data_IF_142889312281
#
_entry.id   IF_142889312281
#
_cell.length_a   1.000
_cell.length_b   1.000
_cell.length_c   1.000
_cell.angle_alpha   90.00
_cell.angle_beta   90.00
_cell.angle_gamma   90.00
#
_symmetry.space_group_name_H-M   'P 1'
#
loop_
_entity.id
_entity.type
_entity.pdbx_description
1 polymer ?
#
# COMPACT_ATOMS: atom_id res chain seq x y z
N UNK A 1 18.60 -8.85 10.58
CA UNK A 1 18.09 -9.09 12.10
C UNK A 1 18.83 -10.21 12.87
N UNK A 2 19.75 -10.84 12.62
CA UNK A 2 21.12 -11.84 13.28
C UNK A 2 21.73 -11.18 13.81
N UNK A 3 22.09 -9.85 13.13
CA UNK A 3 23.66 -9.43 14.07
C UNK A 3 22.82 -8.89 14.32
N UNK A 4 21.91 -7.73 14.44
CA UNK A 4 21.04 -7.12 15.24
C UNK A 4 20.66 -7.88 16.83
N UNK A 5 19.82 -9.01 16.28
CA UNK A 5 19.64 -10.07 17.76
C UNK A 5 21.13 -10.26 18.46
N UNK A 6 21.73 -10.80 18.12
CA UNK A 6 23.26 -10.87 18.89
C UNK A 6 23.74 -9.45 19.40
N UNK A 7 23.72 -7.91 18.86
CA UNK A 7 24.07 -7.20 19.63
C UNK A 7 23.58 -6.61 21.04
N UNK A 8 21.74 -6.92 20.52
CA UNK A 8 21.22 -6.14 21.72
C UNK A 8 20.76 -7.17 22.49
N UNK A 9 21.04 -8.78 22.59
CA UNK A 9 21.11 -9.51 23.62
C UNK A 9 19.38 -10.15 23.60
N UNK A 10 18.94 -9.62 22.64
CA UNK A 10 17.30 -10.18 22.12
C UNK A 10 17.24 -11.57 21.17
N UNK A 11 16.33 -11.89 21.62
CA UNK A 11 15.69 -13.31 20.64
C UNK A 11 15.78 -13.12 19.36
N UNK A 12 15.76 -13.53 17.93
CA UNK A 12 14.96 -13.28 16.89
C UNK A 12 13.97 -13.36 16.57
N UNK A 13 12.99 -14.19 17.34
CA UNK A 13 11.60 -13.93 17.48
C UNK A 13 11.09 -12.60 17.60
N UNK A 14 12.29 -11.75 18.63
CA UNK A 14 10.92 -10.30 18.92
C UNK A 14 11.50 -9.38 17.91
N UNK A 15 11.66 -9.66 16.88
CA UNK A 15 12.22 -8.95 15.41
C UNK A 15 10.16 -8.46 15.08
N UNK A 16 9.55 -10.01 15.46
CA UNK A 16 8.04 -9.86 14.92
C UNK A 16 6.98 -8.89 16.27
N UNK A 17 7.53 -8.49 17.30
CA UNK A 17 7.29 -7.75 17.92
C UNK A 17 7.02 -6.22 17.35
N UNK A 18 8.13 -5.98 17.08
CA UNK A 18 8.62 -4.35 16.47
C UNK A 18 7.57 -4.39 15.13
N UNK A 19 7.84 -5.25 14.39
CA UNK A 19 6.74 -4.99 13.30
C UNK A 19 5.19 -4.96 13.56
N UNK A 20 4.97 -6.21 14.71
CA UNK A 20 4.00 -5.34 15.25
C UNK A 20 3.23 -4.34 15.66
N UNK A 21 3.83 -3.62 16.42
CA UNK A 21 3.95 -2.36 16.99
C UNK A 21 3.81 -1.44 15.50
N UNK A 22 5.19 -1.17 14.29
CA UNK A 22 4.72 -0.61 13.35
C UNK A 22 3.56 -1.10 12.12
N UNK A 23 3.11 -2.07 12.18
CA UNK A 23 1.68 -2.89 11.61
C UNK A 23 0.48 -1.96 12.94
N UNK A 24 0.62 -1.72 13.62
CA UNK A 24 -0.39 -1.22 14.89
C UNK A 24 -0.59 0.38 14.37
N UNK A 25 0.37 1.07 14.83
CA UNK A 25 0.78 2.20 14.34
C UNK A 25 0.22 2.75 13.05
N UNK A 26 0.86 1.69 11.74
CA UNK A 26 0.35 2.35 10.36
C UNK A 26 -1.63 2.49 10.58
N UNK A 27 -2.13 1.11 11.09
CA UNK A 27 -3.49 1.04 11.02
C UNK A 27 -4.35 2.54 11.62
N UNK A 28 -3.71 2.65 12.73
CA UNK A 28 -4.07 3.65 13.56
C UNK A 28 -3.97 5.16 13.31
N UNK A 29 -2.81 5.67 12.72
CA UNK A 29 -2.80 6.61 11.80
C UNK A 29 -3.51 6.90 10.35
N UNK A 30 -3.93 5.63 9.44
CA UNK A 30 -4.49 5.37 8.39
C UNK A 30 -5.86 5.57 9.27
N UNK A 31 -6.50 5.13 9.87
CA UNK A 31 -7.96 5.56 10.08
C UNK A 31 -7.95 6.90 10.74
N UNK A 32 -7.00 7.56 11.39
CA UNK A 32 -6.79 8.87 11.96
C UNK A 32 -6.87 9.87 10.65
N UNK A 33 -6.14 9.65 9.41
CA UNK A 33 -5.85 10.18 8.10
C UNK A 33 -7.02 11.02 7.56
N UNK A 34 -8.46 10.94 7.97
CA UNK A 34 -9.39 11.74 7.23
C UNK A 34 -9.31 12.90 8.21
N UNK A 35 -9.45 12.99 9.30
CA UNK A 35 -9.24 13.79 10.36
C UNK A 35 -7.92 14.69 10.25
N UNK A 36 -6.90 14.55 10.11
CA UNK A 36 -5.41 14.91 10.06
C UNK A 36 -5.48 15.86 8.64
N UNK A 37 -6.16 14.72 7.32
CA UNK A 37 -5.76 15.37 6.20
C UNK A 37 -6.76 16.78 5.79
N UNK A 38 -8.04 16.72 6.55
CA UNK A 38 -9.10 17.58 6.80
C UNK A 38 -8.52 19.10 7.79
N UNK A 39 -8.02 18.82 8.82
CA UNK A 39 -7.06 20.50 9.61
C UNK A 39 -6.43 20.41 8.77
N UNK A 40 -5.09 19.50 8.56
CA UNK A 40 -3.78 20.35 8.35
C UNK A 40 -3.40 19.86 6.27
N UNK A 41 -4.11 19.94 5.87
CA UNK A 41 -4.29 18.95 4.21
C UNK A 41 -2.98 18.18 4.08
N UNK A 42 -3.53 17.84 2.75
CA UNK A 42 -2.40 16.35 2.70
C UNK A 42 -1.13 16.64 2.40
N UNK A 43 -0.55 17.85 1.95
CA UNK A 43 1.01 17.78 1.59
C UNK A 43 1.74 18.06 2.62
N UNK A 44 1.15 18.82 4.36
CA UNK A 44 1.48 18.70 5.57
C UNK A 44 1.56 17.52 6.23
N UNK A 45 0.73 16.56 5.76
CA UNK A 45 0.33 15.42 6.52
C UNK A 45 1.62 14.53 6.09
N UNK A 46 1.73 14.57 4.65
CA UNK A 46 2.98 13.63 3.79
C UNK A 46 4.30 13.77 4.65
N UNK A 47 4.13 15.59 4.57
CA UNK A 47 5.53 16.36 5.14
C UNK A 47 6.10 16.09 6.19
N UNK A 48 4.87 15.74 7.18
CA UNK A 48 5.07 15.64 8.76
C UNK A 48 5.56 14.00 8.93
N UNK A 49 4.21 12.89 8.39
CA UNK A 49 4.89 11.72 8.31
C UNK A 49 6.15 11.27 7.63
N UNK A 50 6.61 11.59 6.93
CA UNK A 50 7.83 11.02 6.35
C UNK A 50 9.36 11.74 7.02
N UNK A 51 8.89 13.24 7.78
CA UNK A 51 9.82 13.46 8.61
C UNK A 51 9.19 12.01 9.98
N UNK A 52 8.31 11.67 10.65
CA UNK A 52 7.83 10.85 11.79
C UNK A 52 9.05 9.56 11.45
N UNK A 53 9.34 8.99 9.93
CA UNK A 53 9.71 7.72 9.48
C UNK A 53 11.53 8.17 9.98
N UNK A 54 11.57 9.68 9.07
CA UNK A 54 13.29 9.55 8.91
C UNK A 54 13.24 9.89 10.42
N UNK A 55 12.54 10.32 11.57
CA UNK A 55 13.39 10.35 13.00
C UNK A 55 13.31 9.17 13.51
N UNK A 56 12.28 8.26 13.66
CA UNK A 56 12.53 7.18 13.66
C UNK A 56 13.41 6.07 13.69
N UNK A 57 13.77 6.01 12.19
CA UNK A 57 14.92 5.36 11.45
C UNK A 57 16.26 5.94 12.19
N UNK A 58 16.37 7.36 12.16
CA UNK A 58 17.35 7.11 12.87
C UNK A 58 17.46 7.31 14.28
N UNK A 59 16.79 7.33 15.31
CA UNK A 59 16.54 6.61 16.39
C UNK A 59 16.79 4.94 16.37
N UNK A 60 16.39 4.02 15.49
CA UNK A 60 16.60 3.00 15.20
C UNK A 60 18.10 3.03 14.99
N UNK A 61 19.12 4.03 14.46
CA UNK A 61 20.03 3.79 14.34
C UNK A 61 21.15 4.04 15.49
N UNK A 62 20.50 4.72 16.54
CA UNK A 62 21.08 4.99 18.03
C UNK A 62 20.83 3.66 18.92
N UNK A 63 19.88 2.75 18.57
CA UNK A 63 19.01 2.16 19.60
C UNK A 63 20.12 1.09 20.49
N UNK A 64 20.25 1.27 21.78
CA UNK A 64 20.82 0.79 22.67
C UNK A 64 20.57 -0.46 23.41
N UNK A 65 19.02 -0.82 23.29
CA UNK A 65 17.96 -1.65 23.22
C UNK A 65 16.97 -2.40 22.95
N UNK A 66 16.82 -3.16 22.45
CA UNK A 66 15.42 -3.56 21.76
C UNK A 66 14.33 -2.90 22.42
N UNK A 67 13.59 -2.14 23.58
CA UNK A 67 13.07 -1.66 23.83
C UNK A 67 13.40 -0.47 23.22
N UNK A 68 13.91 0.69 23.07
CA UNK A 68 14.50 1.39 22.54
C UNK A 68 14.01 1.60 20.65
N UNK A 69 14.13 0.35 20.17
CA UNK A 69 13.50 0.33 19.15
C UNK A 69 12.01 -0.20 19.00
N UNK A 70 11.28 -0.62 20.04
CA UNK A 70 10.14 -0.27 20.26
C UNK A 70 9.54 0.40 20.30
N UNK A 71 9.85 1.62 21.09
CA UNK A 71 9.67 3.20 21.13
C UNK A 71 9.66 3.76 19.94
N UNK A 72 10.66 3.79 19.12
CA UNK A 72 11.05 4.20 18.11
C UNK A 72 10.32 3.53 16.66
N UNK A 73 9.27 2.17 16.90
CA UNK A 73 8.72 1.86 16.26
C UNK A 73 7.53 2.68 16.04
N UNK A 74 6.74 2.84 17.35
CA UNK A 74 5.35 3.85 17.12
C UNK A 74 5.67 5.15 15.94
N UNK A 75 6.46 6.01 16.17
CA UNK A 75 6.24 7.15 15.10
C UNK A 75 6.23 6.55 13.81
N UNK A 76 7.33 5.35 13.78
CA UNK A 76 7.22 5.06 12.49
C UNK A 76 6.33 4.25 11.71
N UNK A 77 5.56 3.53 12.59
CA UNK A 77 3.90 3.43 11.91
C UNK A 77 3.05 4.50 11.80
N UNK A 78 3.16 5.03 12.78
CA UNK A 78 2.24 6.41 13.06
C UNK A 78 2.32 7.30 11.38
N UNK A 79 3.58 7.78 11.00
CA UNK A 79 4.51 7.72 10.18
C UNK A 79 3.51 7.61 9.04
N UNK A 80 4.37 6.15 8.69
CA UNK A 80 3.79 5.16 7.61
C UNK A 80 2.11 5.03 7.15
N UNK A 81 1.73 4.90 8.21
CA UNK A 81 0.11 4.93 8.29
C UNK A 81 -0.07 6.18 7.51
N UNK A 82 0.06 7.31 7.97
CA UNK A 82 -0.10 8.44 7.80
C UNK A 82 0.17 9.18 6.02
N UNK A 83 1.56 8.89 5.51
CA UNK A 83 1.77 9.06 4.20
C UNK A 83 1.00 8.83 3.43
N UNK A 84 1.03 6.89 3.46
CA UNK A 84 0.28 6.23 2.75
C UNK A 84 -1.37 6.59 2.46
N UNK A 85 -1.83 7.19 3.69
CA UNK A 85 -3.71 7.04 3.20
C UNK A 85 -3.64 8.71 2.61
N UNK A 86 -2.80 10.22 2.93
CA UNK A 86 -2.77 11.02 2.27
C UNK A 86 -2.09 10.91 0.87
N UNK A 87 -0.96 10.80 0.80
CA UNK A 87 -0.72 10.50 -0.76
C UNK A 87 -1.28 9.99 -1.89
N UNK A 88 -1.31 8.83 -1.32
CA UNK A 88 -2.42 8.00 -2.36
C UNK A 88 -3.90 8.69 -2.57
N UNK A 89 -4.36 9.27 -1.90
CA UNK A 89 -5.59 9.73 -2.16
C UNK A 89 -5.40 11.05 -2.60
N UNK A 90 -4.74 11.45 -2.30
CA UNK A 90 -3.92 13.00 -3.61
C UNK A 90 -3.75 12.35 -4.36
N UNK A 91 -3.05 11.91 -4.87
CA UNK A 91 -3.02 11.54 -6.15
C UNK A 91 -4.21 10.80 -6.90
N UNK A 92 -4.69 10.07 -6.45
CA UNK A 92 -6.25 9.32 -6.71
C UNK A 92 -7.08 10.66 -7.32
N UNK A 93 -7.08 12.15 -6.58
CA UNK A 93 -7.81 12.97 -7.29
C UNK A 93 -7.16 14.31 -7.70
N UNK A 94 -6.16 14.04 -8.00
CA UNK A 94 -5.28 14.84 -8.60
C UNK A 94 -4.65 14.37 -10.10
N UNK A 95 -3.96 13.04 -10.06
CA UNK A 95 -3.53 12.67 -11.15
C UNK A 95 -3.94 12.08 -11.60
N UNK A 96 -3.62 11.25 -13.04
CA UNK A 96 -4.01 10.17 -13.59
C UNK A 96 -3.74 8.69 -13.42
N UNK A 97 -4.25 7.69 -14.05
CA UNK A 97 -3.91 6.17 -13.12
C UNK A 97 -2.67 5.67 -13.31
N UNK A 98 -1.82 6.31 -14.32
CA UNK A 98 -0.64 5.99 -14.80
C UNK A 98 0.34 6.02 -13.81
N UNK A 99 0.40 7.36 -12.92
CA UNK A 99 0.60 8.33 -11.73
C UNK A 99 1.11 7.18 -10.32
N UNK A 100 -0.32 6.42 -10.04
CA UNK A 100 -0.66 6.39 -9.09
C UNK A 100 -0.03 4.37 -9.64
N UNK A 101 0.31 4.13 -10.32
CA UNK A 101 1.22 2.94 -10.93
C UNK A 101 2.56 2.97 -10.70
N UNK A 102 3.17 4.29 -11.14
CA UNK A 102 4.47 4.73 -11.36
C UNK A 102 4.46 4.66 -9.66
N UNK A 103 3.90 5.45 -8.72
CA UNK A 103 4.32 5.91 -7.30
C UNK A 103 4.02 4.36 -6.54
N UNK A 104 3.38 3.19 -6.84
CA UNK A 104 3.73 2.20 -6.16
C UNK A 104 5.27 1.25 -6.87
N UNK A 105 5.52 1.86 -8.22
CA UNK A 105 6.83 1.06 -8.48
C UNK A 105 8.06 1.63 -7.76
N UNK A 106 7.81 2.88 -7.62
CA UNK A 106 8.89 3.23 -6.47
C UNK A 106 8.87 2.64 -5.17
N UNK A 107 7.59 2.14 -4.87
CA UNK A 107 8.23 1.50 -3.50
C UNK A 107 9.21 0.22 -3.77
N UNK A 108 8.46 -0.57 -4.95
CA UNK A 108 9.40 -1.84 -5.50
C UNK A 108 10.64 -1.67 -5.57
N UNK A 109 10.98 -0.47 -5.75
CA UNK A 109 12.55 -0.31 -6.12
C UNK A 109 13.20 -0.07 -4.73
N UNK A 110 12.42 1.00 -4.19
CA UNK A 110 12.68 0.72 -2.72
C UNK A 110 12.90 -0.45 -1.62
N UNK A 111 12.31 -1.31 -1.75
CA UNK A 111 12.19 -2.35 -0.87
C UNK A 111 13.40 -3.03 -1.93
N UNK A 112 13.52 -3.14 -3.28
CA UNK A 112 14.88 -3.96 -3.38
C UNK A 112 16.25 -3.04 -2.67
N UNK A 113 16.11 -1.81 -2.97
CA UNK A 113 17.62 -1.16 -2.70
C UNK A 113 17.50 -0.90 -1.55
N UNK A 114 16.57 -1.28 -0.22
CA UNK A 114 16.91 -1.82 1.25
C UNK A 114 18.08 -2.24 1.90
N UNK A 115 17.98 -3.73 1.34
CA UNK A 115 18.72 -4.69 1.60
C UNK A 115 19.95 -4.77 1.30
N UNK A 116 20.12 -3.78 -0.13
CA UNK A 116 21.81 -3.61 -0.76
C UNK A 116 22.12 -2.77 0.53
N UNK A 117 21.73 -1.19 0.61
CA UNK A 117 22.02 -0.32 1.58
C UNK A 117 22.59 -0.83 3.02
N UNK A 118 21.56 -1.82 3.32
CA UNK A 118 22.25 -2.70 4.51
C UNK A 118 22.84 -3.76 4.62
N UNK A 119 23.25 -4.63 2.96
CA UNK A 119 24.17 -5.20 2.63
C UNK A 119 25.95 -4.77 3.08
N UNK A 120 25.47 -3.52 2.10
CA UNK A 120 26.71 -2.44 1.92
C UNK A 120 27.33 -2.11 3.21
N UNK A 121 26.66 -1.43 4.46
CA UNK A 121 27.17 -1.42 5.88
C UNK A 121 27.70 -2.28 6.62
N UNK A 122 27.20 -3.80 6.22
CA UNK A 122 27.42 -4.77 6.58
C UNK A 122 28.67 -5.31 6.19
N UNK A 123 28.78 -5.61 5.25
CA UNK A 123 29.96 -5.92 4.70
C UNK A 123 31.52 -4.74 4.92
N UNK A 124 31.35 -3.77 5.16
CA UNK A 124 31.94 -2.81 5.58
C UNK A 124 32.60 -2.73 6.81
N UNK A 125 31.74 -3.37 7.54
CA UNK A 125 32.53 -3.50 8.59
C UNK A 125 31.70 -2.59 10.32
N UNK A 126 30.62 -1.63 9.27
CA UNK A 126 30.02 -0.46 10.09
C UNK A 126 28.89 -1.09 10.77
N UNK A 127 28.65 -2.32 10.84
CA UNK A 127 27.04 -2.73 11.30
C UNK A 127 25.96 -2.38 10.86
N UNK A 128 24.66 -2.86 11.70
CA UNK A 128 23.00 -2.50 11.17
C UNK A 128 22.87 -1.28 11.33
N UNK A 129 23.62 -0.77 12.40
CA UNK A 129 22.78 0.71 12.65
C UNK A 129 23.47 2.16 11.63
N UNK A 130 24.47 1.64 10.98
CA UNK A 130 24.53 2.45 9.55
C UNK A 130 23.82 2.35 8.54
N UNK A 131 23.60 1.06 8.53
CA UNK A 131 22.27 0.93 7.28
C UNK A 131 21.14 1.71 7.40
N UNK A 132 20.73 1.84 8.95
CA UNK A 132 19.87 2.85 9.62
C UNK A 132 19.83 3.97 9.22
N UNK A 133 21.22 4.38 9.54
CA UNK A 133 21.35 5.89 9.30
C UNK A 133 21.60 6.17 8.17
N UNK A 134 22.08 5.21 7.03
CA UNK A 134 21.89 6.11 5.72
C UNK A 134 20.31 6.28 5.05
N UNK A 135 19.41 5.31 5.42
CA UNK A 135 18.22 5.38 4.97
C UNK A 135 17.31 6.48 5.83
N UNK A 136 17.57 7.04 6.66
CA UNK A 136 17.59 7.99 7.65
C UNK A 136 18.05 8.84 6.70
N UNK A 137 19.05 9.03 6.35
CA UNK A 137 19.66 10.73 5.94
C UNK A 137 18.86 11.03 4.30
N UNK A 138 18.75 9.54 3.72
CA UNK A 138 17.85 9.70 2.57
C UNK A 138 16.46 10.04 2.71
N UNK A 139 16.04 9.94 3.81
CA UNK A 139 14.48 10.48 4.10
C UNK A 139 14.75 11.97 4.43
N UNK A 140 15.27 12.33 5.34
CA UNK A 140 15.77 13.33 5.86
C UNK A 140 15.65 14.73 4.72
N UNK A 141 16.52 13.81 4.05
CA UNK A 141 16.41 15.18 2.54
C UNK A 141 15.47 14.83 1.63
N UNK A 142 14.87 13.61 1.99
CA UNK A 142 13.14 13.60 1.20
C UNK A 142 12.14 14.59 2.01
N UNK A 143 12.11 14.45 3.05
CA UNK A 143 11.80 15.46 3.96
C UNK A 143 11.77 17.20 3.35
N UNK A 144 12.79 17.55 3.50
CA UNK A 144 12.94 18.82 3.28
C UNK A 144 12.51 19.49 2.05
N UNK A 145 12.72 18.45 1.33
CA UNK A 145 12.12 18.72 -0.40
C UNK A 145 10.70 18.55 -0.19
N UNK A 146 9.86 17.43 0.33
CA UNK A 146 8.66 17.77 0.82
C UNK A 146 8.32 19.22 1.36
N UNK A 147 8.93 19.47 2.39
CA UNK A 147 8.54 20.61 3.22
C UNK A 147 8.95 22.25 2.15
N UNK A 148 9.50 22.04 1.25
CA UNK A 148 10.02 23.20 0.31
C UNK A 148 9.07 22.75 -0.56
N UNK A 149 8.27 21.79 -1.05
CA UNK A 149 7.61 21.49 -2.08
C UNK A 149 6.08 22.30 -1.72
N UNK A 150 5.56 22.54 -0.62
CA UNK A 150 4.30 22.58 0.44
C UNK A 150 3.39 23.82 -0.51
N UNK A 151 4.34 25.06 -1.08
CA UNK A 151 3.35 25.63 -1.82
C UNK A 151 2.49 25.39 -2.45
N UNK A 152 3.48 24.19 -3.76
CA UNK A 152 3.01 23.79 -5.03
C UNK A 152 1.66 22.56 -4.79
N UNK A 153 1.38 22.01 -3.61
CA UNK A 153 0.01 21.69 -3.27
C UNK A 153 -0.97 22.31 -2.92
N UNK A 154 -1.04 23.54 -2.69
CA UNK A 154 -2.14 24.61 -2.95
C UNK A 154 -2.59 24.63 -3.86
N UNK A 155 -1.78 25.12 -5.60
CA UNK A 155 -2.24 25.66 -6.52
C UNK A 155 -3.10 24.61 -7.37
N UNK A 156 -2.99 23.20 -6.74
CA UNK A 156 -4.18 22.30 -7.57
C UNK A 156 -5.82 22.38 -7.18
N UNK A 157 -6.17 22.89 -6.54
CA UNK A 157 -7.22 23.01 -5.84
C UNK A 157 -8.15 23.43 -7.31
N UNK A 158 -9.07 22.08 -7.68
CA UNK A 158 -9.44 22.95 -9.05
C UNK A 158 -10.44 23.97 -8.77
N UNK A 159 -10.48 24.81 -9.78
CA UNK A 159 -11.47 26.01 -9.24
C UNK A 159 -12.91 25.23 -10.05
N UNK A 160 -13.73 25.98 -9.57
CA UNK A 160 -15.34 25.20 -10.23
C UNK A 160 -15.26 25.74 -11.22
N UNK A 161 -15.52 25.76 -12.86
CA UNK A 161 -15.59 25.46 -13.76
C UNK A 161 -16.86 26.47 -13.39
N UNK A 162 -16.49 28.02 -13.87
CA UNK A 162 -17.22 29.18 -13.95
C UNK A 162 -18.48 28.28 -15.40
N UNK A 163 -19.73 27.96 -14.93
CA UNK A 163 -20.72 27.83 -16.12
C UNK A 163 -20.95 29.51 -16.32
N UNK A 164 -20.09 29.53 -17.67
CA UNK A 164 -21.22 31.06 -18.37
C UNK A 164 -22.15 31.29 -18.40
N UNK A 165 -22.47 31.94 -17.38
CA UNK A 165 -23.90 32.19 -17.75
C UNK A 165 -24.03 33.88 -17.98
N UNK A 166 -24.50 33.86 -19.03
CA UNK A 166 -24.52 35.39 -19.67
C UNK A 166 -24.96 36.58 -18.91
N UNK A 167 -24.16 37.55 -19.44
CA UNK A 167 -24.61 38.88 -18.54
C UNK A 167 -25.90 39.48 -18.35
N UNK A 168 -26.36 39.06 -16.91
CA UNK A 168 -27.74 39.83 -16.67
C UNK A 168 -26.95 41.30 -15.59
N UNK A 169 -27.22 42.64 -16.11
CA UNK A 169 -26.57 43.52 -15.65
C UNK A 169 -27.48 43.87 -14.19
N UNK A 170 -26.88 44.40 -13.04
CA UNK A 170 -27.75 44.84 -11.67
C UNK A 170 -27.69 43.58 -10.55
N UNK A 171 -26.47 43.69 -9.96
CA UNK A 171 -26.13 42.83 -8.40
C UNK A 171 -24.69 43.88 -8.48
N UNK A 172 -25.22 44.48 -7.13
CA UNK A 172 -24.32 45.87 -6.57
C UNK A 172 -23.10 44.93 -5.97
N UNK A 173 -22.19 46.04 -5.54
CA UNK A 173 -20.90 45.36 -5.20
C UNK A 173 -20.49 45.27 -3.79
N UNK A 174 -21.58 44.77 -3.08
CA UNK A 174 -21.33 44.53 -1.64
C UNK A 174 -21.63 42.77 -1.32
N UNK A 175 -22.19 42.50 -2.76
CA UNK A 175 -22.24 40.93 -2.79
C UNK A 175 -20.79 39.98 -2.96
N UNK A 176 -19.67 41.23 -3.29
CA UNK A 176 -18.36 40.64 -3.47
C UNK A 176 -17.52 39.92 -2.31
N UNK A 177 -18.07 40.95 -0.83
CA UNK A 177 -17.28 40.66 0.10
C UNK A 177 -17.26 39.07 1.49
N UNK A 178 -19.25 38.86 0.83
CA UNK A 178 -19.80 37.55 1.82
C UNK A 178 -19.10 36.58 0.50
N UNK A 179 -18.71 36.59 -0.67
CA UNK A 179 -18.06 35.16 -1.28
C UNK A 179 -17.24 34.26 -0.81
N UNK A 180 -16.31 34.88 0.35
CA UNK A 180 -15.63 33.66 0.71
C UNK A 180 -15.65 32.69 2.13
N UNK A 181 -17.26 32.36 1.40
CA UNK A 181 -17.91 31.54 2.23
C UNK A 181 -16.79 30.41 2.23
N UNK A 182 -16.44 29.83 3.55
CA UNK A 182 -15.91 29.26 4.43
C UNK A 182 -16.59 28.13 3.49
N UNK A 183 -15.67 26.59 2.69
CA UNK A 183 -16.61 25.68 2.43
C UNK A 183 -17.09 25.11 3.82
N UNK A 184 -18.43 24.40 3.72
CA UNK A 184 -18.86 24.00 5.15
C UNK A 184 -18.20 23.17 5.38
N UNK A 185 -17.48 23.22 7.10
CA UNK A 185 -16.46 22.05 7.24
C UNK A 185 -16.66 21.11 7.62
N UNK A 186 -16.51 20.05 6.53
CA UNK A 186 -16.98 18.62 6.45
C UNK A 186 -16.29 17.74 8.30
N UNK A 187 -17.51 17.44 8.44
CA UNK A 187 -16.76 16.58 9.73
C UNK A 187 -16.47 14.92 9.25
N UNK A 188 -14.88 14.87 9.63
CA UNK A 188 -14.61 13.80 9.47
C UNK A 188 -15.29 12.33 9.63
N UNK A 189 -15.72 11.56 8.70
CA UNK A 189 -15.84 10.23 8.26
C UNK A 189 -15.77 9.01 9.63
N UNK A 190 -16.20 8.81 10.66
CA UNK A 190 -16.10 7.81 11.58
C UNK A 190 -15.94 6.31 11.00
N UNK A 191 -15.63 5.26 11.56
CA UNK A 191 -15.38 4.04 10.96
C UNK A 191 -16.84 3.37 10.20
N UNK A 192 -17.72 3.96 11.35
CA UNK A 192 -19.37 3.87 11.06
C UNK A 192 -19.93 4.79 10.29
N UNK A 193 -19.77 5.87 9.74
CA UNK A 193 -19.76 6.26 8.50
C UNK A 193 -19.38 5.74 7.28
N UNK A 194 -18.28 5.33 7.52
CA UNK A 194 -17.57 4.81 6.16
C UNK A 194 -18.55 3.76 5.65
N UNK A 195 -18.93 2.73 6.84
CA UNK A 195 -19.22 0.82 6.44
C UNK A 195 -20.64 1.18 5.74
N UNK A 196 -21.59 2.53 6.53
CA UNK A 196 -22.63 3.01 5.86
C UNK A 196 -22.65 3.67 4.28
N UNK A 197 -22.15 3.79 3.89
CA UNK A 197 -21.79 3.98 2.51
C UNK A 197 -21.81 2.77 1.49
N UNK A 198 -22.82 2.73 0.36
CA UNK A 198 -23.18 1.76 -0.30
C UNK A 198 -21.52 1.56 -1.00
N UNK A 199 -21.66 -0.03 -1.15
CA UNK A 199 -20.16 -0.11 -1.76
C UNK A 199 -18.74 -0.27 -1.13
N UNK A 200 -18.81 0.72 0.04
CA UNK A 200 -17.49 0.61 0.89
C UNK A 200 -17.38 -0.23 1.55
N UNK A 201 -18.04 -1.53 2.04
CA UNK A 201 -17.74 -2.51 2.58
C UNK A 201 -16.79 -3.80 1.30
N UNK A 202 -17.15 -3.51 0.30
CA UNK A 202 -16.91 -4.67 -1.21
C UNK A 202 -16.00 -4.33 -1.44
N UNK A 203 -15.14 -2.55 -1.52
CA UNK A 203 -14.11 -2.11 -1.49
C UNK A 203 -12.84 -2.65 -0.40
N UNK A 204 -13.52 -2.82 0.71
CA UNK A 204 -12.82 -2.80 1.74
C UNK A 204 -12.42 -4.08 1.98
N UNK A 205 -13.43 -5.05 1.78
CA UNK A 205 -12.66 -6.78 1.84
C UNK A 205 -12.24 -6.73 0.37
N UNK A 206 -12.43 -6.11 -0.92
CA UNK A 206 -11.38 -6.69 -1.99
C UNK A 206 -10.34 -5.99 -1.71
N UNK A 207 -9.58 -5.29 -0.99
CA UNK A 207 -8.64 -4.75 -0.83
C UNK A 207 -7.46 -5.42 0.25
N UNK A 208 -8.58 -5.83 1.54
CA UNK A 208 -8.08 -6.77 2.18
C UNK A 208 -7.85 -7.79 1.80
N UNK A 209 -8.33 -8.74 1.06
CA UNK A 209 -8.42 -9.62 0.05
C UNK A 209 -6.89 -9.77 -0.60
N UNK A 210 -6.70 -8.62 -1.42
CA UNK A 210 -5.70 -8.28 -2.22
C UNK A 210 -4.42 -8.37 -1.75
N UNK A 211 -4.03 -7.72 -0.49
CA UNK A 211 -2.80 -7.45 0.39
C UNK A 211 -2.72 -8.73 1.37
N UNK A 212 -4.05 -9.61 1.59
CA UNK A 212 -4.05 -10.78 2.25
C UNK A 212 -3.17 -12.13 1.26
N UNK A 213 -3.44 -11.86 -0.26
CA UNK A 213 -2.99 -12.76 -1.16
C UNK A 213 -1.48 -12.54 -1.41
N UNK A 214 -1.21 -11.00 -1.59
CA UNK A 214 0.26 -10.75 -2.08
C UNK A 214 0.90 -10.80 -0.76
N UNK A 215 0.81 -10.75 0.45
CA UNK A 215 1.66 -11.17 1.45
C UNK A 215 1.78 -12.21 1.73
N UNK A 216 1.31 -13.23 1.79
CA UNK A 216 1.42 -14.18 1.98
C UNK A 216 2.01 -15.15 1.18
N UNK A 217 1.64 -14.59 -0.13
CA UNK A 217 2.34 -15.21 -1.62
C UNK A 217 4.37 -14.46 -1.41
N UNK A 218 3.96 -13.54 -0.83
CA UNK A 218 5.11 -12.84 -0.65
C UNK A 218 6.16 -14.22 0.41
N UNK A 219 5.05 -14.43 1.66
CA UNK A 219 5.84 -14.72 2.57
C UNK A 219 6.31 -16.35 2.35
N UNK A 220 5.66 -17.14 1.79
CA UNK A 220 5.15 -18.40 2.12
C UNK A 220 5.85 -18.95 0.25
N UNK A 221 5.99 -18.18 -0.38
CA UNK A 221 6.98 -19.06 -1.75
C UNK A 221 7.89 -19.59 -1.20
N UNK A 222 8.62 -19.27 -1.01
CA UNK A 222 9.86 -19.87 -0.42
C UNK A 222 10.21 -20.95 0.09
N UNK A 223 9.26 -21.05 1.38
CA UNK A 223 8.61 -22.29 1.92
C UNK A 223 8.09 -23.22 1.19
N UNK A 224 7.18 -22.76 0.60
CA UNK A 224 6.21 -23.71 -0.43
C UNK A 224 7.14 -24.34 -1.60
N UNK A 225 7.87 -23.64 -1.87
CA UNK A 225 8.63 -24.28 -2.98
C UNK A 225 9.63 -25.52 -2.05
N UNK A 226 10.14 -25.33 -1.24
CA UNK A 226 11.34 -26.18 -0.43
C UNK A 226 10.66 -27.49 0.28
N UNK A 227 9.65 -26.87 0.54
CA UNK A 227 8.91 -28.23 1.61
C UNK A 227 8.15 -28.53 1.13
N UNK A 228 6.82 -28.34 0.43
CA UNK A 228 5.93 -28.76 -0.61
C UNK A 228 6.05 -29.21 -2.20
N UNK A 229 7.81 -28.73 -3.07
CA UNK A 229 8.34 -28.74 -4.24
C UNK A 229 9.50 -30.12 -3.96
N UNK A 230 10.05 -29.58 -3.07
CA UNK A 230 11.50 -30.84 -2.39
C UNK A 230 12.61 -29.65 -3.33
N UNK A 231 12.61 -28.65 -3.48
CA UNK A 231 13.13 -27.55 -4.22
C UNK A 231 14.33 -27.17 -3.14
N UNK A 232 15.55 -27.11 -3.78
CA UNK A 232 16.68 -26.79 -2.83
C UNK A 232 16.44 -25.25 -2.18
N UNK A 233 16.93 -25.20 -0.73
CA UNK A 233 16.27 -24.23 0.10
C UNK A 233 17.23 -22.38 -0.85
N UNK A 234 17.79 -22.72 -0.86
CA UNK A 234 18.95 -21.72 -1.58
C UNK A 234 17.70 -21.26 -2.48
N UNK A 235 17.66 -21.85 -3.64
CA UNK A 235 17.13 -22.21 -5.23
C UNK A 235 15.65 -21.58 -4.34
N UNK A 236 14.79 -22.25 -4.12
CA UNK A 236 13.74 -21.65 -3.49
C UNK A 236 13.50 -20.45 -3.16
N UNK A 237 14.48 -19.64 -2.28
CA UNK A 237 14.49 -18.29 -1.89
C UNK A 237 14.56 -17.30 -3.38
N UNK A 238 15.49 -17.79 -4.32
CA UNK A 238 15.87 -17.04 -5.17
C UNK A 238 15.18 -17.17 -5.92
N UNK A 239 14.38 -17.89 -6.24
CA UNK A 239 12.85 -18.15 -6.98
C UNK A 239 11.92 -17.45 -6.36
N UNK A 240 11.61 -17.45 -5.62
CA UNK A 240 10.93 -16.52 -4.61
C UNK A 240 10.80 -15.02 -5.28
N UNK A 241 11.73 -14.76 -5.19
CA UNK A 241 12.20 -13.36 -5.58
C UNK A 241 11.61 -12.75 -7.07
N UNK A 242 11.68 -14.05 -7.79
CA UNK A 242 10.62 -13.58 -9.08
C UNK A 242 9.11 -13.11 -8.72
N UNK A 243 8.40 -13.03 -7.75
CA UNK A 243 7.41 -12.60 -7.31
C UNK A 243 6.91 -11.25 -7.36
N UNK A 244 8.35 -10.57 -6.83
CA UNK A 244 8.72 -9.42 -6.03
C UNK A 244 9.23 -8.49 -7.74
N UNK A 245 9.70 -9.06 -7.68
CA UNK A 245 10.41 -8.63 -9.62
C UNK A 245 9.08 -8.80 -10.72
N UNK A 246 8.43 -9.86 -10.26
CA UNK A 246 7.35 -9.67 -11.30
C UNK A 246 6.26 -8.32 -10.85
N UNK A 247 5.79 -8.10 -9.53
CA UNK A 247 5.05 -6.72 -8.98
C UNK A 247 5.78 -5.67 -9.32
N UNK A 248 7.06 -5.60 -9.38
CA UNK A 248 7.68 -4.24 -9.54
C UNK A 248 7.72 -4.03 -10.75
N UNK A 249 8.03 -4.69 -11.83
CA UNK A 249 8.03 -4.62 -13.09
C UNK A 249 6.87 -4.38 -13.65
N UNK A 250 5.69 -5.58 -13.22
CA UNK A 250 4.05 -5.34 -13.48
C UNK A 250 3.76 -3.53 -13.45
N UNK A 251 4.17 -3.83 -12.25
CA UNK A 251 3.59 -1.79 -11.79
C UNK A 251 4.08 -0.62 -12.76
N UNK A 252 5.39 -1.11 -12.90
CA UNK A 252 5.74 -0.17 -14.25
C UNK A 252 5.40 -0.26 -15.37
N UNK A 253 4.86 -0.87 -15.80
CA UNK A 253 4.38 -1.91 -17.37
C UNK A 253 2.80 -1.37 -17.27
N UNK A 254 2.35 -1.68 -16.13
CA UNK A 254 1.13 -1.26 -15.96
C UNK A 254 0.88 0.31 -15.49
N UNK A 255 1.61 1.33 -15.62
CA UNK A 255 1.79 3.03 -15.44
C UNK A 255 1.40 2.82 -17.55
N UNK A 256 2.25 1.94 -18.06
CA UNK A 256 1.58 2.24 -19.39
C UNK A 256 0.32 2.05 -20.24
N UNK A 257 0.01 0.87 -19.52
CA UNK A 257 -0.84 -0.26 -20.21
C UNK A 257 -2.50 0.49 -19.57
N UNK A 258 -1.84 1.91 -18.18
CA UNK A 258 -3.42 2.38 -17.53
C UNK A 258 -3.85 3.62 -18.66
N UNK A 259 -2.87 3.86 -19.64
CA UNK A 259 -3.02 4.74 -20.09
C UNK A 259 -4.39 4.92 -21.32
N UNK A 260 -4.66 2.99 -21.55
CA UNK A 260 -5.16 3.09 -23.02
C UNK A 260 -6.89 2.01 -22.04
N UNK A 261 -6.62 1.58 -20.88
CA UNK A 261 -7.37 0.76 -20.10
C UNK A 261 -7.72 2.11 -18.78
N UNK A 262 -9.10 1.43 -18.58
CA UNK A 262 -9.72 1.97 -17.32
C UNK A 262 -9.62 1.06 -15.92
N UNK A 263 -9.67 1.94 -15.06
CA UNK A 263 -8.99 0.90 -13.53
C UNK A 263 -9.62 -0.18 -13.16
N UNK A 264 -11.56 -0.63 -13.26
CA UNK A 264 -12.07 -1.46 -13.31
C UNK A 264 -11.68 -2.59 -14.52
N UNK A 265 -11.38 -2.28 -15.73
CA UNK A 265 -10.72 -3.00 -16.53
C UNK A 265 -9.25 -3.56 -16.33
N UNK A 266 -8.12 -2.86 -15.44
CA UNK A 266 -6.92 -3.34 -15.38
C UNK A 266 -6.80 -3.92 -14.06
N UNK A 267 -7.95 -3.87 -13.34
CA UNK A 267 -8.38 -4.93 -11.48
C UNK A 267 -8.54 -6.19 -12.47
N UNK A 268 -9.50 -6.28 -13.54
CA UNK A 268 -9.85 -7.51 -14.10
C UNK A 268 -8.97 -8.32 -14.76
N UNK A 269 -8.03 -7.69 -16.15
CA UNK A 269 -6.28 -7.99 -15.93
C UNK A 269 -5.77 -8.67 -15.02
N UNK A 270 -5.43 -7.90 -14.23
CA UNK A 270 -4.50 -8.26 -12.73
C UNK A 270 -5.54 -9.50 -12.17
N UNK A 271 -6.75 -9.73 -11.89
CA UNK A 271 -7.16 -10.87 -11.41
C UNK A 271 -7.39 -12.08 -12.34
N UNK A 272 -7.43 -11.48 -13.81
CA UNK A 272 -7.12 -13.02 -14.38
C UNK A 272 -5.72 -13.50 -14.52
N UNK A 273 -4.59 -12.28 -14.41
CA UNK A 273 -3.27 -13.31 -14.88
C UNK A 273 -3.00 -13.83 -13.16
N UNK A 274 -3.45 -13.24 -12.14
CA UNK A 274 -3.53 -13.90 -11.01
C UNK A 274 -3.97 -15.85 -10.93
N UNK A 275 -5.39 -15.56 -12.04
CA UNK A 275 -5.72 -17.02 -11.56
C UNK A 275 -5.10 -17.78 -12.52
N UNK A 276 -4.42 -17.27 -13.86
CA UNK A 276 -3.95 -17.93 -14.98
C UNK A 276 -2.36 -18.50 -14.03
N UNK A 277 -1.41 -17.89 -13.57
CA UNK A 277 -0.44 -17.66 -12.37
C UNK A 277 -0.78 -18.84 -12.05
N UNK A 278 -1.82 -18.82 -10.39
CA UNK A 278 -2.24 -19.91 -10.14
C UNK A 278 -2.23 -21.52 -10.45
N UNK A 279 -3.19 -21.50 -11.85
CA UNK A 279 -3.31 -22.49 -12.55
C UNK A 279 -1.42 -23.29 -12.96
N UNK A 280 -1.10 -22.43 -13.68
CA UNK A 280 0.10 -22.44 -13.94
C UNK A 280 1.41 -23.36 -13.07
N UNK A 281 1.22 -22.50 -12.09
CA UNK A 281 1.71 -23.21 -10.74
C UNK A 281 1.13 -24.61 -10.00
N UNK A 282 0.13 -25.00 -10.50
CA UNK A 282 -0.43 -26.04 -10.18
C UNK A 282 -0.09 -27.21 -11.53
N UNK A 283 0.13 -26.88 -12.47
CA UNK A 283 1.08 -27.91 -13.62
C UNK A 283 1.71 -28.79 -13.54
N UNK A 284 1.38 -29.88 -13.55
CA UNK A 284 3.06 -30.79 -13.40
C UNK A 284 4.08 -31.01 -14.39
N UNK A 285 4.48 -29.19 -14.74
CA UNK A 285 5.80 -29.06 -15.33
C UNK A 285 7.00 -29.69 -15.08
N UNK A 286 7.92 -30.00 -16.15
CA UNK A 286 9.00 -30.79 -15.82
C UNK A 286 10.02 -29.29 -15.34
N UNK A 287 10.62 -29.79 -14.52
CA UNK A 287 12.50 -29.00 -13.54
C UNK A 287 11.14 -27.85 -12.66
N UNK A 288 10.70 -28.04 -12.21
CA UNK A 288 9.30 -26.99 -11.53
C UNK A 288 8.96 -25.74 -12.29
N UNK A 289 9.14 -25.61 -13.53
CA UNK A 289 8.94 -24.48 -14.56
C UNK A 289 7.01 -23.90 -14.08
N UNK A 290 6.47 -25.21 -13.75
CA UNK A 290 4.98 -24.04 -13.63
C UNK A 290 5.07 -23.22 -12.01
N UNK A 291 5.78 -24.07 -10.96
CA UNK A 291 5.79 -23.28 -10.56
C UNK A 291 6.31 -22.05 -10.19
N UNK A 292 7.58 -21.77 -10.74
CA UNK A 292 8.08 -20.57 -11.06
C UNK A 292 7.39 -19.23 -12.17
N UNK A 293 7.41 -19.89 -13.11
CA UNK A 293 6.58 -18.98 -14.18
C UNK A 293 5.26 -18.58 -13.43
N UNK A 294 4.81 -19.46 -12.74
CA UNK A 294 3.12 -19.49 -12.16
C UNK A 294 3.47 -18.37 -11.32
N UNK A 295 4.56 -18.27 -10.09
CA UNK A 295 4.73 -17.32 -9.28
C UNK A 295 4.84 -16.00 -9.93
N UNK A 296 5.97 -15.61 -11.10
CA UNK A 296 5.99 -14.46 -11.53
C UNK A 296 4.86 -13.88 -12.27
N UNK A 297 4.20 -15.06 -12.68
CA UNK A 297 2.59 -14.44 -13.64
C UNK A 297 1.92 -13.70 -12.42
N UNK A 298 1.50 -14.70 -11.46
CA UNK A 298 0.78 -14.06 -10.14
C UNK A 298 1.06 -12.54 -9.62
N UNK A 299 2.65 -12.61 -9.63
CA UNK A 299 3.31 -10.84 -9.08
C UNK A 299 2.55 -10.09 -10.49
N UNK A 300 3.09 -10.60 -11.67
CA UNK A 300 2.43 -9.41 -12.53
C UNK A 300 0.98 -9.15 -12.72
N UNK A 301 -0.04 -10.16 -12.38
CA UNK A 301 -1.43 -10.23 -11.95
C UNK A 301 -1.66 -9.17 -11.05
N UNK A 302 -0.94 -9.03 -9.96
CA UNK A 302 -0.45 -8.59 -8.76
C UNK A 302 -0.76 -6.73 -8.83
N UNK A 303 0.12 -6.75 -9.81
CA UNK A 303 1.03 -5.24 -9.77
C UNK A 303 -0.04 -3.95 -10.44
N UNK A 304 -1.23 -4.47 -11.40
CA UNK A 304 -2.35 -3.04 -11.39
C UNK A 304 -3.47 -2.95 -10.21
N UNK A 305 -3.72 -4.14 -9.74
CA UNK A 305 -4.58 -4.46 -9.06
C UNK A 305 -4.75 -3.41 -7.88
N UNK A 306 -3.35 -3.23 -6.97
CA UNK A 306 -3.99 -2.14 -5.85
C UNK A 306 -3.45 -0.70 -6.06
N UNK A 307 -2.95 -0.35 -6.79
CA UNK A 307 -2.94 0.96 -7.71
C UNK A 307 -4.34 1.75 -8.14
N UNK A 308 -4.89 0.80 -8.94
CA UNK A 308 -6.15 0.94 -9.33
C UNK A 308 -7.13 0.84 -8.87
N UNK A 309 -7.51 -0.36 -7.40
CA UNK A 309 -8.38 -0.02 -6.36
C UNK A 309 -8.52 1.26 -5.89
N UNK A 310 -7.13 2.03 -5.18
CA UNK A 310 -7.20 2.96 -4.60
C UNK A 310 -7.81 4.31 -5.64
N UNK A 311 -6.65 4.28 -6.91
CA UNK A 311 -7.19 5.26 -8.01
C UNK A 311 -8.51 5.47 -8.08
N UNK A 312 -9.19 3.99 -8.19
CA UNK A 312 -10.88 4.42 -8.40
C UNK A 312 -11.66 4.61 -7.46
N UNK A 313 -11.31 4.93 -6.84
CA UNK A 313 -11.73 5.41 -4.80
C UNK A 313 -12.26 6.52 -5.22
N UNK A 314 -12.29 7.79 -5.67
CA UNK A 314 -12.71 8.71 -5.64
C UNK A 314 -13.88 8.92 -6.97
N UNK A 315 -13.44 8.10 -7.54
CA UNK A 315 -15.05 7.71 -8.82
C UNK A 315 -16.04 7.32 -8.55
N UNK A 316 -16.03 5.97 -7.68
CA UNK A 316 -16.97 5.20 -6.61
C UNK A 316 -17.56 6.27 -5.44
N UNK A 317 -17.21 7.17 -5.39
CA UNK A 317 -17.70 7.68 -3.64
C UNK A 317 -17.64 9.12 -3.34
N UNK A 318 -17.04 9.66 -4.47
CA UNK A 318 -16.99 11.09 -4.71
C UNK A 318 -15.85 11.55 -4.20
N UNK A 319 -14.85 12.85 -4.45
CA UNK A 319 -13.79 13.34 -3.80
C UNK A 319 -14.01 13.46 -2.35
N UNK A 320 -15.26 13.89 -1.92
CA UNK A 320 -15.48 14.57 -0.65
C UNK A 320 -15.28 13.26 0.51
N UNK A 321 -15.44 11.93 0.29
CA UNK A 321 -15.51 10.56 0.84
C UNK A 321 -13.87 10.17 1.03
N UNK A 322 -13.57 10.07 -0.60
CA UNK A 322 -12.35 9.60 -1.05
C UNK A 322 -11.24 8.95 0.39
N UNK A 323 -11.16 10.51 1.29
CA UNK A 323 -10.11 10.41 2.17
C UNK A 323 -10.70 9.41 3.30
N UNK A 324 -11.28 9.28 3.78
CA UNK A 324 -11.97 8.46 4.79
C UNK A 324 -12.05 6.82 4.52
N UNK A 325 -12.68 6.83 2.87
CA UNK A 325 -12.63 5.62 2.36
C UNK A 325 -10.89 5.25 1.94
N UNK A 326 -10.04 5.76 1.69
CA UNK A 326 -8.46 5.33 1.21
C UNK A 326 -8.05 5.35 2.86
N UNK A 327 -8.26 5.76 3.36
CA UNK A 327 -7.85 5.91 4.99
C UNK A 327 -8.41 4.00 5.65
N UNK A 328 -9.78 3.93 5.29
CA UNK A 328 -9.84 2.83 5.80
C UNK A 328 -9.13 1.18 5.00
N UNK A 329 -9.17 1.45 3.86
CA UNK A 329 -8.40 0.73 2.91
C UNK A 329 -7.17 0.31 3.33
N UNK A 330 -6.63 0.77 3.80
CA UNK A 330 -5.02 0.81 4.26
C UNK A 330 -4.89 0.27 5.53
N UNK A 331 -6.02 0.90 6.68
CA UNK A 331 -6.11 -0.14 7.35
C UNK A 331 -6.65 -1.26 7.43
N UNK A 332 -7.53 -2.27 6.49
CA UNK A 332 -7.90 -3.16 6.08
C UNK A 332 -6.83 -3.75 5.20
N UNK A 333 -6.29 -3.05 4.46
CA UNK A 333 -4.52 -3.60 3.67
C UNK A 333 -4.06 -4.38 5.25
N UNK A 334 -3.21 -3.57 5.90
CA UNK A 334 -2.78 -3.72 6.87
C UNK A 334 -3.03 -5.15 8.01
N UNK A 335 -3.94 -4.89 8.10
CA UNK A 335 -5.04 -6.26 8.73
C UNK A 335 -4.71 -7.59 7.77
N UNK A 336 -4.78 -7.16 6.61
CA UNK A 336 -4.69 -8.52 5.52
C UNK A 336 -3.34 -9.14 5.90
N UNK A 337 -2.29 -8.04 5.51
CA UNK A 337 -1.33 -8.08 5.65
C UNK A 337 -0.27 -9.03 6.72
N UNK A 338 -0.84 -8.28 7.75
CA UNK A 338 -0.73 -8.76 9.31
C UNK A 338 -0.86 -10.05 9.45
N UNK A 339 -2.19 -10.38 9.30
CA UNK A 339 -3.00 -11.57 10.30
C UNK A 339 -3.07 -12.95 8.86
N UNK A 340 -3.41 -12.39 7.87
CA UNK A 340 -3.45 -13.88 6.73
C UNK A 340 -2.28 -14.73 6.67
N UNK A 341 -0.85 -14.47 6.60
CA UNK A 341 0.08 -14.69 6.21
C UNK A 341 0.59 -15.87 7.61
N UNK A 342 0.62 -15.80 8.90
CA UNK A 342 0.37 -15.98 9.90
C UNK A 342 -0.55 -17.55 9.87
N UNK A 343 -2.00 -17.07 9.45
CA UNK A 343 -3.24 -18.10 9.56
C UNK A 343 -2.80 -19.23 8.46
N UNK A 344 -2.05 -18.62 7.36
CA UNK A 344 -1.61 -19.89 6.67
C UNK A 344 -0.55 -20.28 6.80
N UNK A 345 0.15 -20.12 8.09
CA UNK A 345 1.41 -20.61 8.76
C UNK A 345 0.95 -22.02 9.66
N UNK A 346 -0.16 -21.62 10.06
CA UNK A 346 -0.52 -22.64 11.25
C UNK A 346 -1.47 -23.74 10.28
N UNK A 347 -2.32 -22.78 8.75
CA UNK A 347 -2.35 -24.52 7.97
C UNK A 347 -1.40 -24.93 7.36
N UNK A 348 -0.14 -24.40 7.09
CA UNK A 348 1.20 -25.29 6.45
C UNK A 348 1.71 -26.19 7.85
N UNK A 349 1.56 -25.89 9.10
CA UNK A 349 2.01 -26.72 9.95
C UNK A 349 1.09 -27.79 10.63
N UNK A 350 -0.45 -27.55 10.73
CA UNK A 350 -1.39 -28.67 11.32
C UNK A 350 -1.98 -29.33 9.90
N UNK A 351 -1.78 -28.79 9.03
CA UNK A 351 -2.64 -29.70 7.51
C UNK A 351 -1.42 -30.01 6.75
N UNK A 352 -1.32 -28.77 5.83
CA UNK A 352 -0.22 -28.95 4.76
C UNK A 352 0.35 -28.11 4.54
N UNK A 353 1.35 -27.73 3.90
CA UNK A 353 1.85 -26.28 2.93
C UNK A 353 1.48 -26.58 1.54
N UNK A 354 1.32 -27.67 0.69
CA UNK A 354 0.51 -28.11 -0.39
C UNK A 354 -0.75 -26.89 -0.92
N UNK A 355 -1.19 -26.84 0.29
CA UNK A 355 -2.15 -25.81 -0.01
C UNK A 355 -2.32 -24.33 -0.38
N UNK A 356 -0.67 -24.12 -0.15
CA UNK A 356 -0.58 -22.46 -0.73
C UNK A 356 -1.16 -22.23 -1.95
N UNK A 357 -1.37 -22.42 -3.10
CA UNK A 357 -1.81 -21.65 -4.34
C UNK A 357 -3.25 -22.12 -4.23
N UNK A 358 -4.15 -23.04 -3.52
CA UNK A 358 -5.85 -22.86 -3.26
C UNK A 358 -5.85 -22.12 -1.43
N UNK A 359 -4.81 -21.71 -0.97
CA UNK A 359 -5.38 -20.29 -0.10
C UNK A 359 -5.63 -19.18 -0.94
N UNK A 360 -4.41 -18.89 -1.86
CA UNK A 360 -4.12 -17.76 -2.76
C UNK A 360 -5.82 -17.67 -3.50
N UNK A 361 -6.16 -18.58 -4.05
CA UNK A 361 -7.81 -18.81 -4.73
C UNK A 361 -8.68 -18.15 -4.19
N UNK A 362 -8.61 -19.12 -2.91
CA UNK A 362 -9.79 -18.29 -1.80
C UNK A 362 -10.01 -16.80 -1.81
N UNK A 363 -8.87 -16.22 -1.54
CA UNK A 363 -8.60 -14.67 -1.39
C UNK A 363 -9.05 -14.19 -2.85
N UNK A 364 -8.40 -14.85 -3.95
CA UNK A 364 -8.44 -14.24 -5.63
C UNK A 364 -9.86 -14.16 -6.06
N UNK A 365 -10.70 -15.29 -5.58
CA UNK A 365 -12.65 -15.44 -5.58
C UNK A 365 -13.36 -14.49 -4.94
N UNK A 366 -12.86 -14.01 -3.84
CA UNK A 366 -13.61 -13.32 -2.76
C UNK A 366 -13.28 -12.05 -3.47
N UNK A 367 -11.84 -11.53 -4.05
CA UNK A 367 -11.30 -9.88 -4.70
C UNK A 367 -12.39 -10.13 -5.69
N UNK A 368 -12.47 -11.22 -6.66
CA UNK A 368 -13.49 -10.91 -7.86
C UNK A 368 -14.74 -10.87 -7.64
N UNK A 369 -15.32 -11.37 -6.36
CA UNK A 369 -17.06 -11.34 -5.84
C UNK A 369 -17.11 -10.02 -5.70
N UNK A 370 -16.06 -9.31 -5.07
CA UNK A 370 -16.21 -7.99 -4.09
C UNK A 370 -16.16 -7.43 -5.08
N UNK A 371 -15.30 -6.91 -6.65
CA UNK A 371 -15.44 -6.11 -7.28
C UNK A 371 -16.34 -6.00 -7.95
N UNK A 372 -16.44 -7.24 -8.85
CA UNK A 372 -18.19 -7.25 -9.16
C UNK A 372 -19.39 -6.96 -8.53
N UNK A 373 -19.37 -7.49 -7.57
CA UNK A 373 -20.57 -6.60 -6.56
C UNK A 373 -20.48 -4.57 -6.18
N UNK A 374 -19.23 -4.33 -5.64
CA UNK A 374 -18.84 -2.72 -6.06
C UNK A 374 -19.37 -2.38 -7.40
N UNK A 375 -19.08 -3.09 -8.49
CA UNK A 375 -19.39 -2.57 -9.75
C UNK A 375 -20.99 -2.25 -9.93
N UNK A 376 -21.30 -3.94 -9.59
CA UNK A 376 -22.94 -3.73 -9.60
C UNK A 376 -23.85 -2.12 -8.53
N UNK A 377 -23.42 -2.05 -8.09
CA UNK A 377 -24.08 -1.18 -6.83
C UNK A 377 -23.43 0.13 -6.87
N UNK A 378 -22.45 0.56 -7.86
CA UNK A 378 -21.54 2.06 -7.62
C UNK A 378 -21.69 2.41 -9.49
N UNK A 379 -21.68 1.31 -9.80
CA UNK A 379 -21.09 1.60 -11.69
C UNK A 379 -22.58 2.04 -12.45
N UNK A 380 -23.60 2.30 -11.63
CA UNK A 380 -24.84 3.07 -12.11
C UNK A 380 -24.51 4.54 -12.05
N UNK A 381 -23.63 4.88 -11.34
CA UNK A 381 -23.63 6.28 -10.91
C UNK A 381 -22.68 7.39 -11.29
N UNK A 382 -22.52 6.70 -12.57
CA UNK A 382 -21.62 7.25 -14.07
C UNK A 382 -22.57 8.18 -14.68
N UNK A 383 -23.07 9.06 -14.31
CA UNK A 383 -23.53 10.41 -15.43
C UNK A 383 -24.46 11.60 -14.17
N UNK A 384 -24.07 12.66 -14.04
CA UNK A 384 -24.52 13.85 -13.37
C UNK A 384 -23.27 14.94 -13.21
#
# INVERSE_FOLDING_TARGET
MATMSADLGAPVSWAGGISMVISAGTIVSALMSDRMTLRFGAGKVTAISVALTALALFGFSMAPSYWVLILFAVPYGLGAGGVDAALNNYVAIHYESHHMSWLHAMWGIGALTGPYIMGYALNAGQGWSWGYRYISILQIVLTAILIFSLPLWKQRVPQPQSIETEPSADITEQSAAEGLAQEPSREPLGIRGVLAIRGAREILIMFFCYCALEQTAMLWASSYMALGKGIDKTTAAMWASLFCIGITVGRLLSGFVTMKFNDPTMIRMGQVLVLLGVVVMLLPLPQHLGTIVGLMVVGLGCAPIYPCVIHSTPTYFGEDKSQAIVGMQMACAYVGSMCMPPVFGLIAQHVTIILFPWYLVVFLVLMIVMHESLRRKCGGQRIG
#
